data_IF_830683886322
#
_entry.id   IF_830683886322
#
_cell.length_a   1.000
_cell.length_b   1.000
_cell.length_c   1.000
_cell.angle_alpha   90.00
_cell.angle_beta   90.00
_cell.angle_gamma   90.00
#
_symmetry.space_group_name_H-M   'P 1'
#
loop_
_entity.id
_entity.type
_entity.pdbx_description
1 polymer ?
#
# COMPACT_ATOMS: atom_id res chain seq x y z
N UNK A 1 -6.29 -27.97 13.12
CA UNK A 1 -5.86 -29.05 11.78
C UNK A 1 -6.83 -28.64 10.85
N UNK A 2 -6.71 -28.32 9.36
CA UNK A 2 -7.64 -28.33 8.13
C UNK A 2 -7.17 -29.77 8.26
N UNK A 3 -8.91 -29.79 6.84
CA UNK A 3 -8.88 -31.54 5.99
C UNK A 3 -7.58 -31.31 5.17
N UNK A 4 -7.27 -29.99 4.48
CA UNK A 4 -6.39 -29.98 3.86
C UNK A 4 -5.01 -29.50 3.78
N UNK A 5 -4.92 -29.60 5.57
CA UNK A 5 -3.00 -29.19 5.90
C UNK A 5 -1.90 -30.62 5.31
N UNK A 6 -2.00 -31.20 5.26
CA UNK A 6 -1.23 -32.42 4.32
C UNK A 6 -0.84 -31.88 3.06
N UNK A 7 -1.86 -31.33 2.45
CA UNK A 7 -1.04 -30.64 0.46
C UNK A 7 -0.29 -29.50 1.23
N UNK A 8 -0.94 -28.24 2.30
CA UNK A 8 0.22 -27.07 2.62
C UNK A 8 1.78 -27.65 2.86
N UNK A 9 1.83 -28.86 3.94
CA UNK A 9 2.86 -29.11 4.48
C UNK A 9 3.86 -30.08 2.65
N UNK A 10 3.02 -30.52 1.90
CA UNK A 10 3.74 -30.82 0.70
C UNK A 10 4.07 -29.89 0.07
N UNK A 11 3.76 -28.60 -0.36
CA UNK A 11 3.66 -27.68 -1.23
C UNK A 11 4.93 -26.75 -0.25
N UNK A 12 4.87 -26.48 0.71
CA UNK A 12 5.84 -25.88 1.66
C UNK A 12 7.27 -26.72 1.52
N UNK A 13 7.52 -27.73 1.71
CA UNK A 13 8.68 -28.46 1.43
C UNK A 13 9.35 -28.34 0.25
N UNK A 14 8.55 -28.20 -0.63
CA UNK A 14 8.97 -28.24 -2.37
C UNK A 14 10.28 -26.74 -2.29
N UNK A 15 11.64 -27.24 -2.80
CA UNK A 15 12.63 -26.32 -2.77
C UNK A 15 12.03 -24.99 -3.41
N UNK A 16 12.87 -23.95 -3.38
CA UNK A 16 12.54 -22.27 -3.46
C UNK A 16 12.91 -21.92 -4.81
N UNK A 17 13.61 -22.81 -5.63
CA UNK A 17 14.06 -22.58 -6.80
C UNK A 17 13.29 -23.47 -7.57
N UNK A 18 11.99 -24.32 -7.09
CA UNK A 18 11.36 -24.97 -8.07
C UNK A 18 9.91 -23.75 -8.13
N UNK A 19 9.55 -23.17 -9.47
CA UNK A 19 9.05 -22.63 -9.26
C UNK A 19 6.99 -22.81 -10.03
N UNK A 20 7.39 -24.54 -10.52
CA UNK A 20 5.83 -24.82 -10.67
C UNK A 20 6.08 -26.29 -10.58
N UNK A 21 4.56 -27.19 -10.13
CA UNK A 21 4.48 -28.13 -9.41
C UNK A 21 3.08 -28.91 -9.91
N UNK A 22 3.38 -29.86 -11.20
CA UNK A 22 2.38 -30.15 -11.46
C UNK A 22 1.86 -31.71 -10.13
N UNK A 23 0.66 -32.11 -10.37
CA UNK A 23 0.69 -33.00 -9.17
C UNK A 23 -1.08 -33.84 -10.24
N UNK A 24 -0.90 -35.15 -10.30
CA UNK A 24 -2.32 -36.09 -10.38
C UNK A 24 -2.84 -35.84 -9.32
N UNK A 25 -4.36 -36.31 -9.77
CA UNK A 25 -5.25 -36.01 -8.54
C UNK A 25 -5.16 -37.93 -7.79
N UNK A 26 -4.50 -38.29 -8.44
CA UNK A 26 -4.44 -40.00 -7.17
C UNK A 26 -3.02 -39.32 -6.57
N UNK A 27 -2.07 -38.96 -6.89
CA UNK A 27 -0.98 -38.14 -6.01
C UNK A 27 -1.42 -37.26 -5.10
N UNK A 28 -2.54 -36.15 -5.90
CA UNK A 28 -2.80 -35.60 -4.29
C UNK A 28 -3.93 -36.06 -3.09
N UNK A 29 -4.45 -37.23 -3.48
CA UNK A 29 -4.86 -37.63 -2.87
C UNK A 29 -4.48 -38.72 -2.08
N UNK A 30 -3.00 -39.19 -2.52
CA UNK A 30 -2.14 -39.99 -1.68
C UNK A 30 -1.18 -38.98 -0.25
N UNK A 31 -1.13 -38.06 -1.10
CA UNK A 31 -0.68 -36.42 0.21
C UNK A 31 -1.94 -36.34 1.04
N UNK A 32 -2.73 -36.15 0.78
CA UNK A 32 -4.09 -35.80 1.46
C UNK A 32 -4.45 -37.18 2.71
N UNK A 33 -4.38 -38.18 2.24
CA UNK A 33 -5.05 -39.33 2.82
C UNK A 33 -6.17 -39.69 2.60
N UNK A 34 -7.09 -38.93 1.92
CA UNK A 34 -8.47 -39.49 1.38
C UNK A 34 -8.58 -39.11 -0.29
N UNK A 35 -9.78 -39.82 -0.75
CA UNK A 35 -10.53 -39.47 -1.69
C UNK A 35 -10.98 -37.76 -2.04
N UNK A 36 -10.83 -36.96 -3.03
CA UNK A 36 -10.69 -35.55 -3.50
C UNK A 36 -12.65 -35.80 -3.70
N UNK A 37 -13.20 -34.34 -3.02
CA UNK A 37 -14.51 -34.66 -3.43
C UNK A 37 -15.44 -34.80 -4.73
N UNK A 38 -15.90 -35.04 -5.26
CA UNK A 38 -16.63 -35.79 -6.43
C UNK A 38 -16.58 -33.69 -7.35
N UNK A 39 -16.74 -32.77 -6.57
CA UNK A 39 -16.76 -31.45 -6.89
C UNK A 39 -15.28 -31.34 -7.77
N UNK A 40 -14.23 -31.73 -7.12
CA UNK A 40 -12.79 -31.40 -7.57
C UNK A 40 -12.60 -31.88 -8.93
N UNK A 41 -13.53 -33.06 -9.35
CA UNK A 41 -13.77 -33.42 -10.45
C UNK A 41 -14.20 -33.13 -11.47
N UNK A 42 -15.36 -32.55 -11.17
CA UNK A 42 -16.25 -31.85 -12.09
C UNK A 42 -16.98 -30.91 -12.01
N UNK A 43 -15.95 -29.79 -11.41
CA UNK A 43 -16.00 -28.47 -11.80
C UNK A 43 -14.61 -27.63 -11.44
N UNK A 44 -13.95 -26.71 -12.14
CA UNK A 44 -12.93 -26.22 -12.70
C UNK A 44 -12.82 -25.09 -11.03
N UNK A 45 -13.98 -24.50 -10.83
CA UNK A 45 -14.30 -23.26 -9.95
C UNK A 45 -13.43 -23.89 -8.95
N UNK A 46 -13.83 -25.35 -8.90
CA UNK A 46 -13.08 -26.25 -7.26
C UNK A 46 -11.50 -26.24 -6.64
N UNK A 47 -10.90 -25.76 -8.33
CA UNK A 47 -9.10 -25.45 -8.11
C UNK A 47 -9.22 -23.75 -7.90
N UNK A 48 -10.11 -22.89 -8.21
CA UNK A 48 -10.25 -21.50 -8.15
C UNK A 48 -9.25 -21.12 -6.94
N UNK A 49 -8.08 -19.90 -6.86
CA UNK A 49 -7.81 -19.66 -5.85
C UNK A 49 -8.27 -18.51 -5.31
N UNK A 50 -9.41 -18.74 -4.81
CA UNK A 50 -10.33 -18.13 -4.16
C UNK A 50 -9.79 -17.19 -2.60
N UNK A 51 -9.69 -16.68 -2.29
CA UNK A 51 -9.25 -15.70 -0.81
C UNK A 51 -10.38 -15.66 0.08
N UNK A 52 -11.65 -16.40 -0.09
CA UNK A 52 -12.77 -16.58 1.26
C UNK A 52 -12.41 -17.40 1.63
N UNK A 53 -11.78 -17.77 2.96
CA UNK A 53 -11.58 -18.79 3.67
C UNK A 53 -13.36 -19.16 3.81
N UNK A 54 -14.07 -19.01 3.97
CA UNK A 54 -15.83 -19.73 4.88
C UNK A 54 -16.28 -20.27 3.38
N UNK A 55 -15.47 -20.05 2.36
CA UNK A 55 -16.11 -20.42 1.19
C UNK A 55 -15.42 -21.60 0.41
N UNK A 56 -14.09 -22.03 0.31
CA UNK A 56 -13.12 -22.48 0.08
C UNK A 56 -12.20 -22.88 0.50
N UNK A 57 -11.84 -23.31 1.87
CA UNK A 57 -11.11 -24.29 2.89
C UNK A 57 -10.03 -24.73 2.26
N UNK A 58 -10.55 -25.76 1.52
CA UNK A 58 -9.47 -26.18 -0.12
C UNK A 58 -8.20 -25.33 -0.60
N UNK A 59 -8.61 -24.68 -0.70
CA UNK A 59 -8.27 -23.47 -1.97
C UNK A 59 -6.70 -22.58 -0.61
N UNK A 60 -7.11 -22.62 0.90
CA UNK A 60 -6.35 -21.78 1.52
C UNK A 60 -4.67 -22.52 1.71
N UNK A 61 -5.00 -23.98 1.70
CA UNK A 61 -4.14 -25.24 1.54
C UNK A 61 -2.83 -24.54 0.70
N UNK A 62 -2.85 -24.75 -0.46
CA UNK A 62 -1.96 -24.19 -1.83
C UNK A 62 -1.54 -23.13 -1.29
N UNK A 63 -2.45 -21.78 -1.11
CA UNK A 63 -2.39 -20.28 -1.10
C UNK A 63 -2.22 -20.09 -0.11
N UNK A 64 -2.08 -20.51 1.20
CA UNK A 64 -1.06 -20.56 2.07
C UNK A 64 0.36 -20.53 2.09
N UNK A 65 0.66 -22.11 1.63
CA UNK A 65 2.16 -22.40 0.92
C UNK A 65 2.79 -21.29 -0.04
N UNK A 66 2.47 -20.82 -0.35
CA UNK A 66 2.98 -19.67 -1.63
C UNK A 66 2.87 -19.84 -2.63
N UNK A 67 1.56 -21.14 -3.28
CA UNK A 67 1.50 -21.74 -4.66
C UNK A 67 -0.13 -21.06 -4.77
N UNK A 68 -0.21 -21.33 -6.70
CA UNK A 68 -1.39 -20.46 -7.15
C UNK A 68 -1.81 -21.76 -7.68
N UNK A 69 -3.37 -22.60 -8.39
CA UNK A 69 -3.09 -23.39 -9.47
C UNK A 69 -3.13 -22.41 -10.69
N UNK A 70 -2.17 -22.56 -11.53
CA UNK A 70 -2.38 -22.24 -12.87
C UNK A 70 -3.26 -22.91 -13.60
N UNK A 71 -3.30 -24.38 -14.12
CA UNK A 71 -3.73 -24.89 -14.99
C UNK A 71 -4.52 -26.03 -14.06
N UNK A 72 -5.61 -26.72 -14.65
CA UNK A 72 -6.91 -27.77 -14.03
C UNK A 72 -6.69 -28.60 -15.48
N UNK A 73 -6.50 -29.63 -15.50
CA UNK A 73 -7.32 -30.72 -16.69
C UNK A 73 -8.01 -31.98 -15.81
N UNK A 74 -9.31 -31.69 -15.62
CA UNK A 74 -9.83 -32.52 -15.02
C UNK A 74 -10.42 -33.71 -15.93
N UNK A 75 -9.86 -34.15 -17.10
CA UNK A 75 -10.02 -35.29 -18.20
C UNK A 75 -8.88 -36.29 -17.79
N UNK A 76 -7.71 -35.72 -17.87
CA UNK A 76 -6.35 -36.07 -17.81
C UNK A 76 -6.02 -35.86 -16.34
N UNK A 77 -7.27 -35.44 -15.19
CA UNK A 77 -6.80 -35.90 -13.72
C UNK A 77 -5.11 -35.17 -13.03
N UNK A 78 -4.97 -33.98 -13.87
CA UNK A 78 -3.81 -32.85 -13.40
C UNK A 78 -4.38 -31.58 -12.83
N UNK A 79 -3.43 -31.37 -11.85
CA UNK A 79 -3.48 -29.69 -11.78
C UNK A 79 -1.64 -29.09 -11.49
N UNK A 80 -1.68 -28.63 -12.17
CA UNK A 80 -0.58 -27.43 -12.06
C UNK A 80 -0.20 -26.25 -11.19
N UNK A 81 0.46 -26.09 -10.24
CA UNK A 81 0.90 -24.97 -9.09
C UNK A 81 1.96 -24.26 -9.86
N UNK A 82 1.35 -23.06 -9.81
CA UNK A 82 3.14 -21.99 -9.69
C UNK A 82 3.03 -21.25 -8.27
N UNK A 83 4.21 -21.45 -7.89
CA UNK A 83 4.56 -20.87 -6.70
C UNK A 83 4.50 -19.30 -6.95
N UNK A 84 4.17 -18.39 -6.30
CA UNK A 84 4.05 -16.97 -6.27
C UNK A 84 5.41 -16.28 -5.93
N UNK A 85 6.24 -15.41 -6.47
CA UNK A 85 7.29 -14.63 -6.75
C UNK A 85 7.06 -14.77 -4.96
N UNK A 86 8.15 -15.04 -4.73
CA UNK A 86 8.32 -15.28 -3.26
C UNK A 86 7.95 -14.08 -2.31
N UNK A 87 6.94 -14.03 -0.95
CA UNK A 87 6.55 -13.16 -0.26
C UNK A 87 7.80 -13.55 0.91
N UNK A 88 8.38 -12.76 1.02
CA UNK A 88 9.27 -12.95 2.31
C UNK A 88 8.70 -13.04 3.66
N UNK A 89 9.36 -14.23 4.49
CA UNK A 89 8.97 -15.29 5.25
C UNK A 89 8.27 -14.74 6.43
N UNK A 90 7.22 -15.41 7.30
CA UNK A 90 6.56 -15.09 8.34
C UNK A 90 7.71 -15.04 9.49
N UNK A 91 8.84 -14.76 9.49
CA UNK A 91 10.23 -14.30 11.08
C UNK A 91 10.14 -12.51 10.09
N UNK A 92 10.03 -12.41 8.93
CA UNK A 92 10.36 -10.97 8.11
C UNK A 92 8.61 -10.35 9.02
N UNK A 93 7.73 -11.44 8.32
CA UNK A 93 6.24 -10.79 9.08
C UNK A 93 6.14 -9.78 10.33
N UNK A 94 6.73 -10.56 11.75
CA UNK A 94 7.23 -10.26 12.73
C UNK A 94 7.81 -8.80 12.89
N UNK A 95 8.60 -8.65 11.64
CA UNK A 95 9.46 -7.66 11.87
C UNK A 95 9.25 -6.64 10.60
N UNK A 96 7.97 -7.00 9.88
CA UNK A 96 7.77 -5.44 8.57
C UNK A 96 6.28 -5.49 9.47
N UNK A 97 5.52 -6.49 10.50
CA UNK A 97 4.33 -5.94 11.32
C UNK A 97 5.07 -4.55 12.36
N UNK A 98 6.20 -4.86 12.64
CA UNK A 98 6.58 -3.50 13.07
C UNK A 98 7.05 -3.00 12.28
N UNK A 99 7.62 -3.16 10.82
CA UNK A 99 7.67 -2.09 10.16
C UNK A 99 6.34 -1.39 8.97
N UNK A 100 5.69 -1.75 8.97
CA UNK A 100 4.25 -1.27 8.52
C UNK A 100 3.25 -0.76 9.48
N UNK A 101 3.77 -0.49 10.94
CA UNK A 101 3.44 0.99 11.25
C UNK A 101 4.06 1.42 10.63
N UNK A 102 3.74 2.93 10.02
CA UNK A 102 4.47 3.96 9.77
C UNK A 102 5.75 3.94 9.83
N UNK A 103 6.72 3.74 8.68
CA UNK A 103 8.25 3.73 9.22
C UNK A 103 8.76 5.14 9.39
N UNK A 104 8.47 5.17 10.80
CA UNK A 104 9.37 6.61 10.93
C UNK A 104 9.79 7.21 10.42
N UNK A 105 11.20 6.43 10.20
CA UNK A 105 12.40 7.13 9.61
C UNK A 105 12.19 7.60 8.24
N UNK A 106 11.79 6.64 7.23
CA UNK A 106 11.18 7.41 5.88
C UNK A 106 10.52 8.52 6.18
N UNK A 107 9.56 8.31 6.65
CA UNK A 107 8.50 9.67 6.87
C UNK A 107 9.12 10.85 7.35
N UNK A 108 10.03 11.00 8.30
CA UNK A 108 11.08 11.94 9.00
C UNK A 108 11.86 12.33 7.83
N UNK A 109 12.34 11.25 7.60
CA UNK A 109 13.51 11.81 6.31
C UNK A 109 12.58 12.63 4.97
N UNK A 110 12.00 12.33 4.96
CA UNK A 110 10.80 13.01 4.03
C UNK A 110 10.23 14.16 4.19
N UNK A 111 10.22 14.69 5.69
CA UNK A 111 9.59 15.62 6.00
C UNK A 111 11.00 16.92 6.56
N UNK A 112 12.13 15.90 6.82
CA UNK A 112 13.13 16.79 6.57
C UNK A 112 13.53 17.45 5.57
N UNK A 113 13.70 16.73 4.55
CA UNK A 113 13.70 17.15 3.38
C UNK A 113 12.81 17.99 2.63
N UNK A 114 11.59 17.90 2.97
CA UNK A 114 10.50 19.04 2.94
C UNK A 114 10.98 20.53 3.23
N UNK A 115 11.26 20.39 4.95
CA UNK A 115 11.64 21.54 5.48
C UNK A 115 12.98 22.25 4.81
N UNK A 116 13.88 21.57 4.71
CA UNK A 116 14.83 21.89 3.89
C UNK A 116 14.51 22.60 2.30
N UNK A 117 13.84 22.11 1.35
CA UNK A 117 13.72 22.73 -0.01
C UNK A 117 12.46 23.72 0.30
N UNK A 118 11.77 23.82 1.08
CA UNK A 118 11.34 24.44 1.49
C UNK A 118 10.90 26.13 2.15
N UNK A 119 12.40 25.32 3.01
CA UNK A 119 12.93 26.61 3.35
C UNK A 119 13.97 27.56 2.94
N UNK A 120 14.39 27.42 1.46
CA UNK A 120 14.92 27.77 0.40
C UNK A 120 13.84 28.51 -0.11
N UNK A 121 12.71 27.74 -0.34
CA UNK A 121 11.90 28.46 -1.41
C UNK A 121 11.15 29.77 -1.13
N UNK A 122 10.72 29.32 0.28
CA UNK A 122 10.01 30.29 0.82
C UNK A 122 10.70 31.37 1.54
N UNK A 123 11.91 31.15 1.88
CA UNK A 123 12.97 32.05 2.86
C UNK A 123 12.50 32.24 4.15
N UNK A 124 12.01 31.22 4.75
CA UNK A 124 11.69 30.90 6.22
C UNK A 124 12.09 29.68 6.68
N UNK A 125 12.59 30.12 8.13
CA UNK A 125 13.04 28.50 8.51
C UNK A 125 11.55 27.52 9.20
N UNK A 126 11.40 25.91 8.87
CA UNK A 126 10.56 25.46 9.61
C UNK A 126 11.17 24.49 10.59
N UNK A 127 9.96 24.74 11.54
CA UNK A 127 9.64 23.69 12.65
C UNK A 127 9.25 22.72 12.70
N UNK A 128 9.91 21.41 12.65
CA UNK A 128 8.93 20.29 12.46
C UNK A 128 8.02 19.78 13.74
N UNK A 129 7.28 19.04 13.82
CA UNK A 129 6.10 18.52 14.46
C UNK A 129 5.74 19.65 15.49
N UNK A 130 5.71 21.00 14.48
CA UNK A 130 4.78 22.00 15.62
C UNK A 130 3.73 21.79 16.55
N UNK A 131 3.31 21.93 17.63
CA UNK A 131 1.72 22.18 17.98
C UNK A 131 1.40 23.60 17.74
N UNK A 132 -0.31 23.19 17.22
CA UNK A 132 -0.69 24.54 16.82
C UNK A 132 -2.06 24.05 17.25
N UNK A 133 -2.90 24.67 18.10
CA UNK A 133 -4.23 24.71 18.86
C UNK A 133 -5.52 25.17 17.55
N UNK A 134 -6.29 23.54 17.35
CA UNK A 134 -7.37 23.90 16.29
C UNK A 134 -8.50 23.55 16.82
N UNK A 135 -9.74 24.33 16.32
CA UNK A 135 -11.36 23.78 16.80
C UNK A 135 -11.86 24.26 17.96
N UNK A 136 -12.82 23.98 17.94
CA UNK A 136 -13.54 24.65 19.61
C UNK A 136 -14.44 23.62 20.20
N UNK A 137 -14.27 22.61 21.42
CA UNK A 137 -13.11 22.97 22.33
C UNK A 137 -11.46 22.87 21.63
N UNK A 138 -10.57 23.94 21.84
CA UNK A 138 -9.22 24.00 21.33
C UNK A 138 -8.27 23.05 21.15
N UNK A 139 -7.88 22.31 20.53
CA UNK A 139 -6.73 20.76 20.60
C UNK A 139 -5.78 21.32 19.93
N UNK A 140 -4.46 20.52 20.33
CA UNK A 140 -3.04 20.98 19.87
C UNK A 140 -3.39 19.71 18.91
N UNK A 141 -2.91 20.20 17.27
CA UNK A 141 -2.88 19.58 16.30
C UNK A 141 -0.90 19.42 16.16
N UNK A 142 -0.09 18.44 15.98
CA UNK A 142 1.12 18.45 15.58
C UNK A 142 0.86 18.70 13.76
N UNK A 143 1.35 19.69 13.22
CA UNK A 143 1.81 19.80 12.07
C UNK A 143 2.99 19.58 11.64
N UNK A 144 3.39 18.75 10.28
CA UNK A 144 4.50 18.32 9.80
C UNK A 144 5.44 19.40 9.93
N UNK A 145 5.41 20.79 9.23
CA UNK A 145 5.88 22.01 9.07
C UNK A 145 5.20 23.05 9.39
N UNK A 146 6.00 23.91 10.44
CA UNK A 146 5.02 25.21 10.45
C UNK A 146 6.65 26.12 10.35
N UNK A 147 6.54 27.38 9.43
CA UNK A 147 7.28 28.01 9.78
C UNK A 147 7.48 29.22 11.23
N UNK A 148 8.96 29.88 11.31
CA UNK A 148 9.40 30.56 12.05
C UNK A 148 8.09 31.78 12.70
N UNK A 149 7.73 32.31 12.02
CA UNK A 149 7.04 32.94 11.70
C UNK A 149 5.11 32.87 11.51
N UNK A 150 4.76 31.64 11.76
CA UNK A 150 3.45 30.76 11.45
C UNK A 150 2.89 31.06 10.29
N UNK A 151 3.43 31.77 9.43
CA UNK A 151 2.31 32.20 7.95
C UNK A 151 2.44 30.96 6.86
N UNK A 152 3.18 29.69 7.34
CA UNK A 152 3.30 28.57 6.44
C UNK A 152 3.02 27.89 7.14
N UNK A 153 2.79 26.57 6.79
CA UNK A 153 1.92 25.82 7.56
C UNK A 153 1.24 24.46 6.53
N UNK A 154 2.00 23.39 6.71
CA UNK A 154 1.59 21.86 6.01
C UNK A 154 2.00 20.54 6.52
N UNK A 155 2.05 19.94 5.78
CA UNK A 155 2.04 18.12 6.13
C UNK A 155 2.26 17.89 4.97
N UNK A 156 3.38 16.43 5.59
CA UNK A 156 4.27 15.86 4.52
C UNK A 156 3.65 14.53 4.34
N UNK A 157 3.45 14.34 3.16
CA UNK A 157 2.93 12.74 2.75
C UNK A 157 3.66 11.65 1.89
N UNK A 158 4.96 11.09 2.24
CA UNK A 158 5.45 9.80 2.02
C UNK A 158 5.22 8.83 0.90
N UNK A 159 4.06 9.23 0.50
CA UNK A 159 3.08 8.00 -0.31
C UNK A 159 3.78 8.03 -2.15
N UNK A 160 3.36 6.94 -2.30
CA UNK A 160 3.77 6.28 -3.49
C UNK A 160 2.83 5.49 -4.25
N UNK A 161 2.03 5.90 -5.21
CA UNK A 161 1.73 4.34 -6.18
C UNK A 161 1.92 3.38 -5.84
N UNK A 162 0.62 2.26 -5.90
CA UNK A 162 0.83 0.82 -5.44
C UNK A 162 1.81 0.65 -6.99
N UNK A 163 2.40 -0.58 -6.60
CA UNK A 163 3.07 -1.41 -7.81
C UNK A 163 2.25 -1.60 -9.06
N UNK A 164 1.42 -2.30 -9.22
CA UNK A 164 0.35 -2.26 -9.56
C UNK A 164 -0.61 -1.12 -10.47
N UNK A 165 -0.57 0.32 -10.03
CA UNK A 165 -0.60 1.30 -9.86
C UNK A 165 -2.71 1.95 -10.00
N UNK A 166 -2.97 0.77 -8.57
CA UNK A 166 -4.10 1.11 -7.75
C UNK A 166 -3.80 2.28 -7.14
N UNK A 167 -4.79 3.13 -6.93
CA UNK A 167 -4.88 4.22 -6.01
C UNK A 167 -4.75 3.64 -4.87
N UNK A 168 -3.69 4.65 -3.91
CA UNK A 168 -3.84 3.64 -2.45
C UNK A 168 -4.93 4.60 -1.82
N UNK A 169 -6.24 3.73 -1.60
CA UNK A 169 -7.70 4.83 -1.24
C UNK A 169 -7.48 5.17 0.41
N UNK A 170 -6.61 4.17 1.35
CA UNK A 170 -6.36 4.56 2.62
C UNK A 170 -5.42 5.81 3.33
N UNK A 171 -4.50 5.62 2.01
CA UNK A 171 -3.40 6.95 2.07
C UNK A 171 -3.92 8.30 1.72
N UNK A 172 -4.76 8.22 0.73
CA UNK A 172 -6.24 9.18 0.09
C UNK A 172 -6.69 9.94 1.03
N UNK A 173 -6.62 9.28 2.13
CA UNK A 173 -7.91 9.31 2.93
C UNK A 173 -7.30 9.86 4.02
N UNK A 174 -5.94 9.74 4.44
CA UNK A 174 -4.92 10.83 5.36
C UNK A 174 -4.43 11.73 4.79
N UNK A 175 -4.47 11.65 3.94
CA UNK A 175 -4.28 13.36 2.99
C UNK A 175 -5.68 14.23 2.96
N UNK A 176 -6.81 13.75 3.29
CA UNK A 176 -7.91 14.24 2.95
C UNK A 176 -8.15 14.81 4.55
N UNK A 177 -7.68 14.00 5.47
CA UNK A 177 -7.57 14.75 7.34
C UNK A 177 -6.60 15.76 7.09
N UNK A 178 -5.76 15.44 6.47
CA UNK A 178 -4.68 16.26 6.58
C UNK A 178 -5.47 18.03 6.52
N UNK A 179 -5.62 17.90 5.29
CA UNK A 179 -6.89 19.20 4.66
C UNK A 179 -7.62 19.80 5.42
N UNK A 180 -8.10 18.55 5.93
CA UNK A 180 -9.23 19.05 7.14
C UNK A 180 -8.66 19.31 8.69
N UNK A 181 -7.42 19.04 8.91
CA UNK A 181 -7.11 19.97 10.10
C UNK A 181 -6.35 21.31 9.57
N UNK A 182 -5.73 21.27 8.25
CA UNK A 182 -5.22 22.98 7.97
C UNK A 182 -6.43 23.76 7.73
N UNK A 183 -7.56 23.23 7.40
CA UNK A 183 -8.64 23.98 7.05
C UNK A 183 -8.99 24.39 8.39
N UNK A 184 -9.08 24.89 9.45
CA UNK A 184 -9.22 25.46 10.95
C UNK A 184 -8.41 26.40 10.84
N UNK A 185 -7.47 26.52 10.45
CA UNK A 185 -6.28 27.48 10.85
C UNK A 185 -6.92 28.50 9.52
N UNK A 186 -6.17 29.84 9.96
CA UNK A 186 -6.41 31.31 9.50
C UNK A 186 -6.40 31.47 8.34
N UNK A 187 -7.31 31.99 7.33
CA UNK A 187 -7.02 31.90 5.91
C UNK A 187 -6.28 32.88 5.49
N UNK A 188 -5.47 33.81 5.89
CA UNK A 188 -4.31 34.54 5.70
C UNK A 188 -2.78 33.52 5.56
N UNK A 189 -3.18 32.53 6.42
CA UNK A 189 -1.69 31.23 6.71
C UNK A 189 -1.88 30.77 4.97
N UNK A 190 -0.87 30.21 4.50
CA UNK A 190 -0.11 29.79 3.70
C UNK A 190 -0.23 27.94 4.07
N UNK A 191 -1.26 27.54 3.51
CA UNK A 191 -1.68 26.05 3.98
C UNK A 191 -1.35 24.89 2.89
N UNK A 192 -0.36 24.09 3.46
CA UNK A 192 -0.35 22.88 2.07
C UNK A 192 -0.06 21.79 2.56
N UNK A 193 -0.02 20.69 1.47
CA UNK A 193 -0.16 19.05 1.76
C UNK A 193 1.69 19.25 0.73
N UNK A 194 2.26 18.78 1.05
CA UNK A 194 3.33 18.16 0.71
C UNK A 194 3.12 16.52 -0.07
N UNK A 195 3.68 16.13 -1.35
CA UNK A 195 3.91 14.75 -1.58
C UNK A 195 4.44 14.67 -2.04
N UNK A 196 5.59 13.02 -1.60
CA UNK A 196 6.39 12.65 -2.97
C UNK A 196 6.21 12.39 -4.42
N UNK A 197 6.77 12.81 -5.22
CA UNK A 197 6.62 12.63 -6.31
C UNK A 197 6.56 11.22 -6.51
N UNK A 198 5.86 10.60 -7.52
CA UNK A 198 5.25 9.37 -7.56
C UNK A 198 4.44 9.02 -9.06
N UNK A 199 5.37 8.48 -10.10
CA UNK A 199 4.53 8.52 -11.36
C UNK A 199 3.58 7.06 -11.04
N UNK A 200 2.37 7.45 -11.74
CA UNK A 200 2.08 6.08 -12.06
C UNK A 200 2.73 4.93 -12.82
N UNK A 201 3.06 4.24 -12.73
CA UNK A 201 3.28 2.42 -13.55
C UNK A 201 2.99 2.89 -14.92
N UNK A 202 1.98 2.85 -15.71
CA UNK A 202 1.65 3.01 -16.69
C UNK A 202 0.89 4.51 -17.66
N UNK A 203 0.67 5.34 -16.87
CA UNK A 203 0.05 6.68 -16.92
C UNK A 203 1.38 7.83 -16.55
N UNK A 204 1.21 8.69 -17.57
CA UNK A 204 1.75 9.87 -16.93
C UNK A 204 1.54 11.00 -16.29
N UNK A 205 0.76 10.41 -15.18
CA UNK A 205 0.30 11.20 -13.91
C UNK A 205 0.81 10.95 -12.53
N UNK A 206 1.60 11.77 -11.50
CA UNK A 206 1.96 11.64 -10.54
C UNK A 206 0.72 11.37 -9.52
N UNK A 207 0.82 11.10 -8.44
CA UNK A 207 0.20 10.89 -7.02
C UNK A 207 -0.69 12.11 -6.90
N UNK A 208 0.10 12.97 -6.82
CA UNK A 208 -0.13 14.78 -6.43
C UNK A 208 -0.94 15.28 -7.59
N UNK A 209 -0.91 14.58 -8.87
CA UNK A 209 -1.73 15.07 -9.78
C UNK A 209 -3.42 14.53 -9.51
N UNK A 210 -2.90 13.36 -9.82
CA UNK A 210 -4.78 12.10 -9.05
C UNK A 210 -5.24 13.00 -7.99
N UNK A 211 -4.44 13.08 -6.83
CA UNK A 211 -4.86 13.82 -5.76
C UNK A 211 -5.66 15.28 -5.89
N UNK A 212 -4.94 16.22 -6.53
CA UNK A 212 -5.02 17.32 -6.80
C UNK A 212 -6.29 17.38 -7.60
N UNK A 213 -6.48 16.95 -9.08
CA UNK A 213 -7.82 16.64 -9.53
C UNK A 213 -8.96 15.80 -9.12
N UNK A 214 -8.77 14.58 -8.46
CA UNK A 214 -10.08 14.03 -7.80
C UNK A 214 -10.50 14.35 -6.59
N UNK A 215 -9.22 15.67 -5.42
CA UNK A 215 -9.96 15.82 -4.16
C UNK A 215 -9.87 17.32 -4.45
N UNK A 216 -9.93 18.32 -5.42
CA UNK A 216 -9.87 19.42 -5.70
C UNK A 216 -10.67 20.43 -4.90
N UNK A 217 -12.19 19.77 -4.85
CA UNK A 217 -13.22 20.29 -3.67
C UNK A 217 -12.78 20.49 -2.35
N UNK A 218 -11.82 19.72 -2.18
CA UNK A 218 -11.83 19.30 -0.65
C UNK A 218 -10.68 20.56 -0.16
N UNK A 219 -9.84 20.75 -1.00
CA UNK A 219 -9.11 21.62 -0.63
C UNK A 219 -9.03 23.13 0.09
N UNK A 220 -9.81 23.74 -0.23
CA UNK A 220 -10.36 24.91 0.33
C UNK A 220 -9.40 26.04 0.20
N UNK A 221 -8.07 26.23 -0.55
CA UNK A 221 -6.94 27.18 -0.37
C UNK A 221 -5.63 26.45 0.10
N UNK A 222 -6.16 25.61 0.85
CA UNK A 222 -4.58 24.41 0.87
C UNK A 222 -3.55 23.94 -0.58
N UNK A 223 -2.39 24.35 -0.64
CA UNK A 223 -1.80 24.26 -1.77
C UNK A 223 -1.39 22.79 -1.77
N UNK A 224 -1.21 22.46 -2.92
CA UNK A 224 -0.52 20.82 -3.24
C UNK A 224 0.73 20.84 -3.77
N UNK A 225 1.92 20.54 -2.86
CA UNK A 225 3.15 20.74 -3.28
C UNK A 225 3.34 19.21 -3.54
N UNK A 226 4.21 19.25 -4.78
CA UNK A 226 4.55 17.88 -4.99
C UNK A 226 6.95 18.24 -4.91
N UNK A 227 7.13 16.93 -4.22
CA UNK A 227 8.71 17.28 -4.48
C UNK A 227 9.42 15.81 -4.82
N UNK A 228 10.12 15.52 -5.79
CA UNK A 228 11.19 14.90 -6.49
C UNK A 228 12.33 15.03 -5.54
N UNK A 229 12.34 13.88 -4.66
CA UNK A 229 13.27 13.84 -3.77
C UNK A 229 14.96 13.36 -4.59
N UNK A 230 14.89 12.56 -5.89
CA UNK A 230 15.76 12.56 -6.38
C UNK A 230 16.88 13.52 -6.94
N UNK A 231 15.76 14.67 -7.55
CA UNK A 231 16.13 15.93 -8.07
C UNK A 231 16.50 17.47 -7.26
N UNK A 232 15.81 17.16 -5.94
CA UNK A 232 15.48 18.38 -5.33
C UNK A 232 14.79 19.44 -5.99
N UNK A 233 13.99 18.77 -6.54
CA UNK A 233 12.72 20.22 -7.18
C UNK A 233 11.25 20.07 -6.26
N UNK A 234 10.44 21.45 -6.20
CA UNK A 234 9.41 21.20 -5.77
C UNK A 234 8.80 21.99 -6.95
N UNK A 235 7.47 21.34 -7.13
CA UNK A 235 6.48 21.30 -8.26
C UNK A 235 5.16 22.19 -7.37
N UNK A 236 4.82 23.06 -7.35
CA UNK A 236 3.15 23.31 -7.23
C UNK A 236 1.71 22.75 -8.31
N UNK A 237 1.25 21.73 -8.26
CA UNK A 237 0.07 21.28 -8.56
C UNK A 237 -0.69 22.40 -8.54
N UNK A 238 -1.06 22.57 -10.08
CA UNK A 238 -2.24 23.34 -10.28
C UNK A 238 -2.69 22.71 -11.55
N UNK A 239 -3.82 23.68 -12.31
CA UNK A 239 -4.80 23.17 -13.68
C UNK A 239 -3.24 23.91 -14.65
N UNK A 240 -3.27 23.14 -16.27
CA UNK A 240 -2.71 23.58 -16.99
C UNK A 240 -3.48 24.64 -17.51
N UNK A 241 -2.86 25.92 -17.95
CA UNK A 241 -3.22 27.05 -18.48
C UNK A 241 -3.18 26.75 -19.83
#
# INVERSE_FOLDING_TARGET
>A
MGKYDALYDFLERIPPDVGERTLTFDEMEKILGFKLPKSAYAYRQWWANSTSPHQHPHAQSWLAAGWRVEAVNQRDKWVRFQRGKQRQSKSEIARVSSENRLNPGKGKRFQEKAAELLSERFQVEFRLDYPIAIGNPPKDHRFDLVSSDQRHVGECKNYSWTKTGNVPSAKMGAVNEAVFYLSFLPKDTIRFVVMRKSVHPTRDETLADYYYRTYRHLLQGVLVLEIDVENDTIRKIEDAL
#
